data_IF_598175497548
#
_entry.id   IF_598175497548
#
_cell.length_a   1.000
_cell.length_b   1.000
_cell.length_c   1.000
_cell.angle_alpha   90.00
_cell.angle_beta   90.00
_cell.angle_gamma   90.00
#
_symmetry.space_group_name_H-M   'P 1'
#
loop_
_entity.id
_entity.type
_entity.pdbx_description
1 polymer ?
#
# COMPACT_ATOMS: atom_id res chain seq x y z
N UNK A 1 10.92 4.07 0.73
CA UNK A 1 10.14 4.18 2.15
C UNK A 1 9.16 2.39 1.91
N UNK A 2 8.26 1.87 0.90
CA UNK A 2 8.00 0.77 1.10
C UNK A 2 9.01 -0.54 1.06
N UNK A 3 10.04 -0.75 0.74
CA UNK A 3 10.92 -1.58 0.68
C UNK A 3 11.58 -1.82 1.91
N UNK A 4 12.05 -0.73 2.21
CA UNK A 4 12.67 0.21 4.03
C UNK A 4 11.84 -0.46 4.87
N UNK A 5 10.07 0.13 4.52
CA UNK A 5 9.65 -0.55 5.67
C UNK A 5 9.22 -1.86 5.92
N UNK A 6 9.50 -2.81 4.59
CA UNK A 6 9.63 -4.34 4.75
C UNK A 6 11.02 -4.66 5.69
N UNK A 7 12.15 -4.45 5.38
CA UNK A 7 13.22 -4.40 5.45
C UNK A 7 13.36 -4.24 7.13
N UNK A 8 12.64 -3.13 7.19
CA UNK A 8 12.16 -2.94 9.29
C UNK A 8 11.30 -3.86 10.26
N UNK A 9 10.90 -5.10 8.52
CA UNK A 9 9.82 -5.85 9.65
C UNK A 9 8.17 -5.61 9.61
N UNK A 10 8.23 -4.69 8.77
CA UNK A 10 6.57 -4.61 8.19
C UNK A 10 6.28 -5.88 7.77
N UNK A 11 4.63 -6.31 8.46
CA UNK A 11 3.86 -7.56 7.45
C UNK A 11 3.11 -6.87 6.49
N UNK A 12 2.64 -5.53 6.68
CA UNK A 12 1.62 -4.79 5.20
C UNK A 12 2.38 -3.41 5.36
N UNK A 13 1.87 -2.65 3.73
CA UNK A 13 2.65 -1.51 3.74
C UNK A 13 1.09 -0.97 2.62
N UNK A 14 0.49 0.18 3.48
CA UNK A 14 -0.79 0.69 2.62
C UNK A 14 -0.18 2.06 2.21
N UNK A 15 -0.19 2.62 1.15
CA UNK A 15 0.10 3.70 0.77
C UNK A 15 -1.71 4.76 0.54
N UNK A 16 -1.77 5.73 0.71
CA UNK A 16 -3.01 6.84 1.17
C UNK A 16 -2.00 7.50 -0.13
N UNK A 17 -3.47 8.06 -0.96
CA UNK A 17 -3.46 9.28 -1.61
C UNK A 17 -4.69 9.59 -2.06
N UNK A 18 -4.67 10.88 -2.79
CA UNK A 18 -5.73 11.86 -3.32
C UNK A 18 -6.08 11.04 -4.75
N UNK A 19 -7.39 11.59 -4.67
CA UNK A 19 -7.91 11.33 -6.08
C UNK A 19 -7.16 12.13 -7.30
N UNK A 20 -7.20 11.58 -8.39
CA UNK A 20 -6.48 12.90 -9.13
C UNK A 20 -6.49 14.06 -9.25
N UNK A 21 -7.61 14.78 -9.50
CA UNK A 21 -8.20 16.01 -9.70
C UNK A 21 -8.31 16.71 -8.01
N UNK A 22 -7.88 15.88 -6.97
CA UNK A 22 -8.02 16.61 -5.64
C UNK A 22 -6.61 16.69 -5.09
N UNK A 23 -5.78 15.96 -5.70
CA UNK A 23 -3.86 17.14 -5.17
C UNK A 23 -4.07 18.42 -4.87
N UNK A 24 -3.76 18.67 -3.71
CA UNK A 24 -3.06 19.97 -3.54
C UNK A 24 -1.89 20.71 -4.75
N UNK A 25 -1.13 19.61 -4.82
CA UNK A 25 0.39 20.19 -5.05
C UNK A 25 0.36 19.66 -6.33
N UNK A 26 -0.59 18.71 -7.31
CA UNK A 26 -0.37 18.78 -9.06
C UNK A 26 -0.12 16.75 -9.38
N UNK A 27 0.58 16.18 -10.01
CA UNK A 27 0.08 15.13 -10.68
C UNK A 27 0.74 14.18 -9.27
N UNK A 28 0.90 14.43 -7.75
CA UNK A 28 1.30 13.59 -7.15
C UNK A 28 0.30 12.14 -7.16
N UNK A 29 -0.66 11.70 -7.36
CA UNK A 29 -1.93 10.70 -7.90
C UNK A 29 -1.54 9.86 -8.36
N UNK A 30 -1.18 10.64 -10.04
CA UNK A 30 -0.72 10.39 -10.76
C UNK A 30 0.48 9.36 -10.83
N UNK A 31 1.70 10.04 -10.54
CA UNK A 31 2.94 9.50 -10.17
C UNK A 31 2.89 8.41 -9.37
N UNK A 32 2.30 8.14 -8.09
CA UNK A 32 1.86 7.16 -7.03
C UNK A 32 1.44 6.13 -7.60
N UNK A 33 0.55 6.14 -8.46
CA UNK A 33 -0.21 5.08 -9.76
C UNK A 33 1.29 4.47 -10.30
N UNK A 34 1.44 4.92 -10.91
CA UNK A 34 2.85 4.77 -12.00
C UNK A 34 3.93 3.85 -11.24
N UNK A 35 4.50 4.08 -10.23
CA UNK A 35 5.12 3.45 -9.22
C UNK A 35 4.57 2.38 -8.62
N UNK A 36 3.18 2.10 -8.07
CA UNK A 36 2.64 1.17 -7.51
C UNK A 36 2.95 -0.23 -8.01
N UNK A 37 2.61 -0.44 -9.11
CA UNK A 37 2.83 -2.04 -10.38
C UNK A 37 4.14 -2.07 -10.22
N UNK A 38 5.19 -1.32 -10.36
CA UNK A 38 6.21 -1.61 -10.01
C UNK A 38 6.96 -2.01 -8.34
N UNK A 39 6.40 -1.36 -7.81
CA UNK A 39 6.37 -1.78 -6.28
C UNK A 39 6.10 -3.16 -5.80
N UNK A 40 4.78 -3.71 -6.57
CA UNK A 40 4.14 -4.91 -5.81
C UNK A 40 5.08 -6.03 -6.66
N UNK A 41 5.37 -5.62 -8.36
CA UNK A 41 6.61 -6.03 -8.57
C UNK A 41 7.41 -6.98 -7.83
N UNK A 42 8.58 -5.92 -7.61
CA UNK A 42 9.40 -5.99 -6.97
C UNK A 42 9.55 -6.46 -5.59
N UNK A 43 8.36 -5.99 -4.39
CA UNK A 43 8.53 -7.25 -3.60
C UNK A 43 8.05 -8.71 -3.92
N UNK A 44 6.86 -8.84 -4.73
CA UNK A 44 6.90 -10.46 -5.21
C UNK A 44 8.11 -11.09 -5.63
N UNK A 45 8.94 -10.12 -6.52
CA UNK A 45 10.32 -10.58 -6.87
C UNK A 45 11.24 -11.29 -5.52
N UNK A 46 11.01 -10.30 -4.58
CA UNK A 46 11.70 -10.52 -3.14
C UNK A 46 11.37 -11.50 -2.23
N UNK A 47 10.02 -12.46 -2.66
CA UNK A 47 9.41 -13.28 -2.25
C UNK A 47 8.38 -13.30 -1.29
N UNK A 48 8.05 -11.77 -0.77
CA UNK A 48 6.82 -11.41 -0.58
C UNK A 48 5.27 -12.07 -1.46
N UNK A 49 4.70 -12.28 -0.34
CA UNK A 49 2.75 -11.80 -1.18
C UNK A 49 2.73 -10.62 -1.59
N UNK A 50 2.37 -10.24 -2.48
CA UNK A 50 1.52 -9.10 -3.03
C UNK A 50 0.90 -8.44 -2.51
N UNK A 51 -0.02 -8.72 -1.60
CA UNK A 51 -0.96 -9.19 -0.50
C UNK A 51 -0.89 -8.05 0.33
N UNK A 52 0.82 -7.85 0.38
CA UNK A 52 1.13 -7.44 1.49
C UNK A 52 1.27 -5.54 0.96
N UNK A 53 0.98 -5.33 -0.37
CA UNK A 53 1.44 -4.15 -0.61
C UNK A 53 0.03 -3.14 -0.85
N UNK A 54 -0.68 -2.55 -0.56
CA UNK A 54 -1.80 -1.53 -1.46
C UNK A 54 -1.66 -0.11 -1.77
N UNK A 55 -2.23 0.21 -2.99
CA UNK A 55 -2.27 1.65 -3.03
C UNK A 55 -3.12 2.24 -3.28
N UNK A 56 -4.19 2.96 -1.92
CA UNK A 56 -5.31 3.30 -2.04
C UNK A 56 -5.62 5.11 -2.45
N UNK A 57 -6.22 5.26 -3.48
CA UNK A 57 -6.77 6.61 -3.62
C UNK A 57 -8.29 6.69 -3.29
N UNK A 58 -8.20 8.03 -2.25
CA UNK A 58 -9.36 8.50 -1.85
C UNK A 58 -10.00 10.05 -1.77
N UNK A 59 -10.95 10.20 -1.63
CA UNK A 59 -11.47 11.72 -1.68
C UNK A 59 -11.52 11.89 -0.22
N UNK A 60 -12.01 13.60 -0.09
CA UNK A 60 -11.80 13.97 1.43
C UNK A 60 -13.08 13.50 2.16
N UNK A 61 -14.20 13.12 1.56
CA UNK A 61 -15.78 12.97 2.00
C UNK A 61 -15.99 11.10 2.07
N UNK A 62 -14.58 10.19 1.66
CA UNK A 62 -14.63 8.97 1.54
C UNK A 62 -14.23 8.31 2.79
N UNK A 63 -14.77 8.80 3.92
CA UNK A 63 -14.33 8.28 5.43
C UNK A 63 -14.24 7.23 5.43
N UNK A 64 -15.54 6.46 5.45
CA UNK A 64 -16.17 5.16 5.46
C UNK A 64 -15.19 4.07 4.64
N UNK A 65 -15.61 4.29 3.57
CA UNK A 65 -14.71 3.92 2.36
C UNK A 65 -13.20 3.45 2.72
N UNK A 66 -12.49 4.21 3.11
CA UNK A 66 -10.89 4.54 3.86
C UNK A 66 -10.92 3.58 4.88
N UNK A 67 -12.02 3.61 5.99
CA UNK A 67 -11.78 2.50 7.01
C UNK A 67 -11.71 0.99 7.01
N UNK A 68 -13.37 0.99 5.59
CA UNK A 68 -13.34 -0.38 4.96
C UNK A 68 -12.19 -0.73 4.23
N UNK A 69 -11.18 -0.27 3.69
CA UNK A 69 -9.82 -0.45 3.01
C UNK A 69 -9.02 -0.69 3.87
N UNK A 70 -8.45 0.13 5.26
CA UNK A 70 -8.23 -0.16 5.99
C UNK A 70 -8.01 -1.50 7.10
N UNK A 71 -9.12 -1.78 7.31
CA UNK A 71 -9.96 -3.06 7.67
C UNK A 71 -9.47 -4.30 6.91
N UNK A 72 -9.97 -4.15 5.83
CA UNK A 72 -10.11 -4.93 4.26
C UNK A 72 -8.94 -5.21 4.56
N UNK A 73 -7.54 -4.12 4.55
CA UNK A 73 -6.56 -4.38 4.12
C UNK A 73 -5.39 -5.30 5.52
N UNK A 74 -5.79 -4.75 6.88
CA UNK A 74 -5.56 -5.43 8.27
C UNK A 74 -5.94 -7.42 7.58
N UNK A 75 -7.05 -7.04 7.45
CA UNK A 75 -7.43 -8.61 7.52
C UNK A 75 -6.93 -9.88 6.71
N UNK A 76 -6.76 -8.72 5.63
CA UNK A 76 -5.92 -9.43 4.62
C UNK A 76 -3.85 -9.99 4.73
N UNK A 77 -3.45 -8.90 5.33
CA UNK A 77 -2.23 -9.35 6.02
C UNK A 77 -2.30 -10.43 7.23
N UNK A 78 -3.13 -10.53 7.42
CA UNK A 78 -2.80 -11.41 9.10
C UNK A 78 -3.31 -12.66 9.13
N UNK A 79 -4.45 -12.73 7.47
CA UNK A 79 -4.14 -14.61 6.90
C UNK A 79 -2.92 -14.46 6.42
N UNK A 80 -1.89 -14.04 5.80
CA UNK A 80 -0.87 -14.47 4.96
C UNK A 80 0.22 -15.22 6.70
N UNK A 81 0.91 -15.62 6.05
CA UNK A 81 1.64 -16.25 6.96
C UNK A 81 2.97 -15.12 7.43
N UNK A 82 3.71 -14.88 7.88
CA UNK A 82 5.09 -14.48 9.03
C UNK A 82 6.07 -13.81 7.48
N UNK A 83 5.90 -12.77 7.50
CA UNK A 83 7.03 -12.14 6.36
C UNK A 83 8.25 -12.54 7.00
N UNK A 84 8.99 -13.12 5.21
CA UNK A 84 10.89 -13.45 5.75
C UNK A 84 11.98 -12.56 6.20
N UNK A 85 10.94 -11.14 6.24
CA UNK A 85 11.85 -10.10 6.78
C UNK A 85 11.99 -9.55 8.18
N UNK A 86 11.24 -10.83 9.02
CA UNK A 86 11.38 -10.50 10.86
C UNK A 86 12.70 -10.81 10.77
N UNK A 87 13.15 -10.01 12.21
CA UNK A 87 14.65 -10.77 12.63
C UNK A 87 14.21 -12.01 13.65
#
# INVERSE_FOLDING_TARGET
>A
MVLFAFEKGAEGVMVLGCKDKECRYGPGPEQSTKIAEPIKALIHILGLESERFRSVKYSFNEKNRLLEEIDSFAKEVYKLKKSPFVP
#
